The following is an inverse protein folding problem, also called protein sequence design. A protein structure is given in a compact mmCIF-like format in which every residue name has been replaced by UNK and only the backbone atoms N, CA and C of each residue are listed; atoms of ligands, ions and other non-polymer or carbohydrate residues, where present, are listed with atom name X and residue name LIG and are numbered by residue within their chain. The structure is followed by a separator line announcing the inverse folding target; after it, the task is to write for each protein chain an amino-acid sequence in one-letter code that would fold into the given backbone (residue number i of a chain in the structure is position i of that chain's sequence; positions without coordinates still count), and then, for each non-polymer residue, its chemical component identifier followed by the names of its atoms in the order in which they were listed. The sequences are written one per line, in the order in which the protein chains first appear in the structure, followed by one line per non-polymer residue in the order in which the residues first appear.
data_IF_523052797258
#
_entry.id   IF_523052797258
#
_cell.length_a   1.000
_cell.length_b   1.000
_cell.length_c   1.000
_cell.angle_alpha   90.00
_cell.angle_beta   90.00
_cell.angle_gamma   90.00
#
_symmetry.space_group_name_H-M   'P 1'
#
loop_
_entity.id
_entity.type
_entity.pdbx_description
1 polymer ?
#
# COMPACT_ATOMS: atom_id res chain seq x y z
N UNK A 1 27.98 59.32 -17.20
CA UNK A 1 27.56 60.40 -16.04
C UNK A 1 26.73 60.83 -16.36
N UNK A 2 25.28 60.64 -16.60
CA UNK A 2 24.39 61.55 -16.48
C UNK A 2 22.70 61.18 -15.84
N UNK A 3 22.64 61.09 -14.50
CA UNK A 3 21.57 60.76 -13.40
C UNK A 3 20.47 61.83 -14.42
N UNK A 4 19.14 61.75 -13.79
CA UNK A 4 18.23 62.10 -13.13
C UNK A 4 16.71 62.31 -14.59
N UNK A 5 15.96 61.59 -14.21
CA UNK A 5 14.77 61.32 -13.28
C UNK A 5 13.44 62.11 -13.95
N UNK A 6 12.14 61.72 -13.85
CA UNK A 6 10.70 62.31 -13.97
C UNK A 6 10.00 60.87 -13.88
N UNK A 7 9.08 61.11 -12.62
CA UNK A 7 8.17 60.86 -12.74
C UNK A 7 6.97 60.44 -13.10
N UNK A 8 6.17 59.51 -13.29
CA UNK A 8 4.33 59.65 -13.28
C UNK A 8 3.87 58.19 -12.52
N UNK A 9 3.19 58.06 -11.56
CA UNK A 9 1.81 57.21 -11.34
C UNK A 9 0.99 57.12 -12.33
N UNK A 10 0.89 55.76 -12.02
CA UNK A 10 -0.25 55.49 -12.68
C UNK A 10 -0.84 53.99 -11.95
N UNK A 11 -1.24 53.64 -11.08
CA UNK A 11 -1.84 52.65 -10.17
C UNK A 11 -3.31 52.44 -10.79
N UNK A 12 -3.17 51.49 -11.21
CA UNK A 12 -3.95 50.55 -12.15
C UNK A 12 -4.23 49.05 -11.27
N UNK A 13 -5.22 49.19 -10.10
CA UNK A 13 -6.32 47.93 -9.92
C UNK A 13 -7.04 47.24 -10.69
N UNK A 14 -6.70 46.16 -11.43
CA UNK A 14 -7.70 45.24 -12.17
C UNK A 14 -8.38 44.49 -10.84
N UNK A 15 -9.81 44.33 -10.41
CA UNK A 15 -10.02 43.46 -9.76
C UNK A 15 -10.82 42.75 -10.65
N UNK A 16 -10.48 41.37 -10.87
CA UNK A 16 -10.79 40.04 -11.41
C UNK A 16 -11.62 39.31 -10.68
N UNK A 17 -13.22 39.24 -10.32
CA UNK A 17 -14.17 38.77 -9.93
C UNK A 17 -13.79 37.28 -9.86
N UNK A 18 -14.18 36.37 -8.99
CA UNK A 18 -13.96 34.96 -8.99
C UNK A 18 -15.14 34.60 -9.59
N UNK A 19 -14.71 33.55 -10.66
CA UNK A 19 -15.37 32.22 -10.91
C UNK A 19 -15.03 30.86 -10.39
N UNK A 20 -15.82 30.46 -9.49
CA UNK A 20 -15.22 29.37 -9.32
C UNK A 20 -15.95 28.15 -10.01
N UNK A 21 -14.39 27.26 -9.97
CA UNK A 21 -14.16 25.76 -10.85
C UNK A 21 -14.23 25.29 -9.29
N UNK A 22 -14.63 24.46 -9.02
CA UNK A 22 -14.64 23.44 -8.36
C UNK A 22 -13.30 22.18 -9.27
N UNK A 23 -12.13 22.34 -9.33
CA UNK A 23 -11.01 21.55 -9.81
C UNK A 23 -10.49 21.12 -8.83
N UNK A 24 -10.63 20.07 -7.64
CA UNK A 24 -10.09 19.25 -6.88
C UNK A 24 -8.33 18.49 -7.42
N UNK A 25 -8.02 19.45 -7.24
CA UNK A 25 -6.43 18.97 -7.93
C UNK A 25 -6.04 18.51 -6.59
N UNK A 26 -6.11 17.15 -6.55
CA UNK A 26 -5.45 16.35 -5.45
C UNK A 26 -4.20 16.12 -5.81
N UNK A 27 -3.41 17.07 -4.91
CA UNK A 27 -1.90 16.99 -5.11
C UNK A 27 -1.49 15.89 -3.95
N UNK A 28 -0.62 14.63 -4.63
CA UNK A 28 -0.34 13.94 -3.74
C UNK A 28 0.27 14.60 -2.82
N UNK A 29 -0.02 14.65 -1.64
CA UNK A 29 0.95 14.61 -0.43
C UNK A 29 2.33 14.04 -0.13
N UNK A 30 3.69 14.37 -0.12
CA UNK A 30 4.73 13.34 -0.18
C UNK A 30 4.69 13.05 1.56
N UNK A 31 4.44 12.16 1.31
CA UNK A 31 5.12 10.96 2.89
C UNK A 31 6.32 11.40 3.68
N UNK A 32 6.05 11.95 5.04
CA UNK A 32 6.53 13.30 5.81
C UNK A 32 7.72 12.53 6.28
N UNK A 33 8.90 12.98 6.55
CA UNK A 33 9.92 12.36 6.82
C UNK A 33 10.64 13.06 8.13
N UNK A 34 9.40 12.65 8.88
CA UNK A 34 9.88 13.31 10.31
C UNK A 34 9.72 11.78 11.56
N UNK A 35 10.47 12.32 12.92
CA UNK A 35 10.75 11.42 13.58
C UNK A 35 10.18 10.19 13.68
N UNK A 36 10.44 9.05 13.88
CA UNK A 36 10.36 7.59 13.95
C UNK A 36 9.54 7.46 15.50
N UNK A 37 7.79 8.21 15.79
CA UNK A 37 7.44 7.44 16.61
C UNK A 37 6.45 6.47 16.85
N UNK A 38 7.02 5.25 16.55
CA UNK A 38 6.59 4.40 16.41
C UNK A 38 5.81 3.62 15.29
N UNK A 39 6.06 4.19 14.33
CA UNK A 39 5.28 3.80 12.68
C UNK A 39 5.60 2.44 12.68
N UNK A 40 3.93 1.73 13.25
CA UNK A 40 3.91 0.53 13.03
C UNK A 40 3.11 -0.42 11.70
N UNK A 41 3.57 -1.49 11.39
CA UNK A 41 3.11 -1.98 9.92
C UNK A 41 2.22 -3.13 10.80
N UNK A 42 0.90 -3.06 10.36
CA UNK A 42 -0.11 -3.85 10.56
C UNK A 42 -1.49 -4.05 9.33
N UNK A 43 -1.94 -5.01 9.13
CA UNK A 43 -2.82 -5.58 8.27
C UNK A 43 -4.17 -5.60 9.09
N UNK A 44 -5.16 -5.20 8.56
CA UNK A 44 -6.50 -5.60 8.89
C UNK A 44 -7.69 -5.35 7.17
N UNK A 45 -8.94 -5.92 7.45
CA UNK A 45 -10.12 -5.57 6.66
C UNK A 45 -10.25 -4.44 6.46
N UNK A 46 -10.51 -4.12 4.86
CA UNK A 46 -10.83 -2.36 4.79
C UNK A 46 -12.92 -2.22 5.10
N UNK A 47 -12.73 -1.51 5.76
CA UNK A 47 -13.87 -1.28 6.15
C UNK A 47 -14.05 -1.13 7.88
N UNK A 48 -13.22 -1.33 8.65
CA UNK A 48 -12.78 -1.22 9.84
C UNK A 48 -13.17 0.08 10.20
N UNK A 49 -13.44 0.61 11.07
CA UNK A 49 -13.40 1.71 12.08
C UNK A 49 -11.58 2.06 12.39
N UNK A 50 -11.10 2.37 11.86
CA UNK A 50 -9.44 2.62 11.93
C UNK A 50 -9.30 4.18 12.54
N UNK A 51 -10.24 5.30 12.85
CA UNK A 51 -10.26 6.36 13.02
C UNK A 51 -10.26 6.26 15.05
N UNK A 52 -9.29 6.12 15.32
CA UNK A 52 -8.59 6.20 16.87
C UNK A 52 -8.03 5.09 17.17
N UNK A 53 -6.64 5.63 18.35
CA UNK A 53 -5.97 4.81 18.63
C UNK A 53 -6.80 4.14 20.20
N UNK A 54 -6.59 2.93 20.11
CA UNK A 54 -7.45 2.12 21.32
C UNK A 54 -8.71 0.83 20.45
N UNK A 55 -8.42 1.08 19.48
CA UNK A 55 -9.66 -0.56 18.91
C UNK A 55 -8.57 -1.64 18.52
N UNK A 56 -8.70 -2.70 19.37
CA UNK A 56 -8.23 -3.91 19.29
C UNK A 56 -9.40 -4.36 18.24
N UNK A 57 -9.63 -4.06 17.28
CA UNK A 57 -10.73 -4.62 16.40
C UNK A 57 -9.88 -5.03 14.91
N UNK A 58 -9.79 -6.46 14.43
CA UNK A 58 -9.26 -6.87 13.11
C UNK A 58 -8.15 -7.00 12.55
N UNK A 59 -7.33 -6.63 13.64
CA UNK A 59 -5.74 -7.33 12.96
C UNK A 59 -5.64 -8.07 12.42
N UNK A 60 -5.00 -8.78 11.35
CA UNK A 60 -4.71 -9.99 11.04
C UNK A 60 -3.65 -10.50 11.23
N UNK A 61 -2.51 -9.21 10.95
CA UNK A 61 -1.38 -9.64 11.44
C UNK A 61 -0.45 -8.42 11.14
N UNK A 62 0.94 -8.52 12.11
CA UNK A 62 1.49 -7.13 12.47
C UNK A 62 3.27 -7.75 11.80
N UNK A 63 3.93 -6.75 11.38
CA UNK A 63 5.64 -7.33 11.29
C UNK A 63 6.04 -8.03 12.21
N UNK A 64 5.31 -8.62 13.61
CA UNK A 64 5.70 -9.50 14.26
C UNK A 64 6.07 -10.62 13.84
N UNK A 65 4.91 -11.11 12.97
CA UNK A 65 4.19 -11.93 12.47
C UNK A 65 5.24 -12.62 11.41
N UNK A 66 5.73 -11.55 10.63
CA UNK A 66 6.40 -11.49 9.32
C UNK A 66 7.90 -12.11 9.85
N UNK A 67 8.34 -13.64 9.27
CA UNK A 67 9.55 -14.14 9.38
C UNK A 67 10.26 -13.32 8.79
N UNK A 68 10.16 -13.31 7.29
CA UNK A 68 10.97 -12.80 6.03
C UNK A 68 10.00 -12.72 5.06
N UNK A 69 10.39 -11.51 4.18
CA UNK A 69 9.92 -11.33 3.23
C UNK A 69 10.91 -11.24 1.75
N UNK A 70 10.64 -11.87 0.91
CA UNK A 70 11.61 -11.70 -0.47
C UNK A 70 11.34 -10.39 -1.52
N UNK A 71 12.34 -10.03 -1.59
CA UNK A 71 11.87 -8.63 -2.43
C UNK A 71 11.60 -9.15 -3.64
N UNK A 72 12.15 -10.17 -4.28
CA UNK A 72 12.72 -10.48 -5.39
C UNK A 72 11.37 -11.31 -6.10
N UNK A 73 10.93 -12.38 -5.13
CA UNK A 73 9.42 -12.75 -5.44
C UNK A 73 8.00 -12.41 -5.09
N UNK A 74 8.68 -11.78 -4.10
CA UNK A 74 7.41 -10.82 -3.60
C UNK A 74 6.78 -11.92 -2.51
N UNK A 75 7.65 -12.81 -1.92
CA UNK A 75 7.29 -14.03 -1.40
C UNK A 75 6.97 -13.22 0.56
N UNK A 76 5.91 -13.48 0.83
CA UNK A 76 5.93 -13.06 2.56
C UNK A 76 5.82 -14.56 3.10
N UNK A 77 6.88 -14.71 4.31
CA UNK A 77 6.76 -16.25 5.17
C UNK A 77 6.62 -15.65 6.49
N UNK A 78 5.61 -16.12 6.81
CA UNK A 78 5.02 -15.73 8.28
C UNK A 78 5.65 -16.82 8.81
N UNK A 79 5.90 -16.81 10.76
CA UNK A 79 6.22 -17.23 11.74
C UNK A 79 5.26 -18.43 11.83
N UNK A 80 5.28 -19.70 12.13
CA UNK A 80 4.07 -20.52 12.97
C UNK A 80 3.30 -19.96 13.74
N UNK A 81 2.06 -20.19 13.65
CA UNK A 81 1.34 -19.61 14.34
C UNK A 81 0.30 -20.65 15.19
N UNK A 82 -0.45 -20.48 16.43
CA UNK A 82 -1.29 -21.28 16.30
C UNK A 82 -2.61 -21.64 15.55
N UNK A 83 -3.37 -20.27 15.11
CA UNK A 83 -3.87 -20.03 13.68
C UNK A 83 -3.18 -19.62 13.14
N UNK A 84 -2.91 -20.29 11.89
CA UNK A 84 -2.73 -20.23 10.56
C UNK A 84 -3.65 -18.58 9.70
N UNK A 85 -3.16 -17.72 9.22
CA UNK A 85 -3.25 -16.68 8.45
C UNK A 85 -4.23 -16.95 7.49
N UNK A 86 -4.63 -18.22 6.84
CA UNK A 86 -5.00 -18.72 5.92
C UNK A 86 -6.37 -19.19 6.59
N UNK A 87 -6.27 -19.57 7.84
CA UNK A 87 -7.94 -19.99 8.37
C UNK A 87 -8.43 -18.76 9.11
N UNK A 88 -7.90 -18.19 9.22
CA UNK A 88 -8.31 -16.33 10.10
C UNK A 88 -9.14 -15.92 8.55
N UNK A 89 -8.41 -15.68 7.53
CA UNK A 89 -8.70 -15.32 6.38
C UNK A 89 -9.86 -15.49 5.68
N UNK A 90 -9.72 -17.09 5.95
CA UNK A 90 -11.19 -18.24 4.98
C UNK A 90 -12.35 -17.76 6.05
N UNK A 91 -12.28 -17.48 6.63
CA UNK A 91 -13.59 -17.17 8.03
C UNK A 91 -14.41 -16.00 7.20
N UNK A 92 -14.04 -15.05 6.51
CA UNK A 92 -14.45 -14.14 5.94
C UNK A 92 -14.06 -14.22 4.56
N UNK A 93 -13.70 -15.21 3.76
CA UNK A 93 -13.65 -15.41 2.60
C UNK A 93 -14.62 -14.80 1.48
N UNK A 94 -15.57 -13.79 1.38
CA UNK A 94 -16.36 -13.64 1.04
C UNK A 94 -16.61 -11.69 1.10
N UNK A 95 -15.62 -11.77 1.56
CA UNK A 95 -15.61 -9.94 2.59
C UNK A 95 -13.52 -9.96 2.55
N UNK A 96 -13.26 -9.28 2.64
CA UNK A 96 -13.33 -7.44 1.87
C UNK A 96 -11.67 -7.33 1.34
N UNK A 97 -11.49 -5.97 0.92
CA UNK A 97 -9.94 -5.78 0.41
C UNK A 97 -9.51 -5.47 1.98
N UNK A 98 -7.86 -6.10 1.83
CA UNK A 98 -7.01 -6.00 2.97
C UNK A 98 -6.46 -4.43 2.63
N UNK A 99 -6.09 -3.75 3.74
CA UNK A 99 -5.13 -2.27 3.94
C UNK A 99 -4.32 -3.11 4.70
N UNK A 100 -3.19 -2.71 4.01
CA UNK A 100 -1.73 -2.77 4.65
C UNK A 100 -1.43 -1.43 5.45
N UNK A 101 -1.27 -1.18 6.41
CA UNK A 101 -1.25 0.25 7.36
C UNK A 101 0.27 0.69 7.24
N UNK A 102 0.90 1.73 7.72
CA UNK A 102 2.24 1.98 8.08
C UNK A 102 2.23 3.54 8.77
N UNK A 103 1.96 3.18 10.31
CA UNK A 103 1.11 4.19 10.90
C UNK A 103 -0.20 4.08 10.84
N UNK A 104 -0.95 5.53 10.55
CA UNK A 104 -2.19 5.68 10.30
C UNK A 104 -2.39 6.19 8.62
N UNK A 105 -1.22 5.52 7.60
CA UNK A 105 -1.46 5.75 6.77
C UNK A 105 -1.71 4.06 5.84
N UNK A 106 -2.42 4.31 4.65
CA UNK A 106 -2.89 2.65 3.90
C UNK A 106 -1.82 2.95 3.06
N UNK A 107 -0.47 2.01 3.21
CA UNK A 107 0.34 1.96 2.46
C UNK A 107 0.04 0.78 0.98
N UNK A 108 -1.20 0.07 1.45
CA UNK A 108 -1.45 -0.78 -0.13
C UNK A 108 -3.06 -1.26 0.15
N UNK A 109 -3.53 -1.36 -0.72
CA UNK A 109 -5.24 -1.87 -1.10
C UNK A 109 -4.95 -3.27 -1.40
N UNK A 110 -5.20 -3.92 -1.09
CA UNK A 110 -5.43 -5.51 -1.38
C UNK A 110 -6.52 -5.82 -1.94
N UNK A 111 -7.02 -6.17 -3.31
CA UNK A 111 -7.99 -6.21 -3.91
C UNK A 111 -8.78 -7.33 -3.11
N UNK A 112 -7.85 -8.75 -3.24
CA UNK A 112 -8.56 -9.58 -2.59
C UNK A 112 -7.16 -11.25 -2.56
N UNK A 113 -7.96 -11.43 -1.46
CA UNK A 113 -7.61 -12.65 -0.88
C UNK A 113 -7.31 -13.97 -2.13
N UNK A 114 -6.33 -14.53 -3.01
CA UNK A 114 -6.44 -15.33 -4.09
C UNK A 114 -5.65 -16.80 -4.04
N UNK A 115 -6.15 -18.05 -4.50
CA UNK A 115 -5.19 -19.29 -4.39
C UNK A 115 -5.03 -19.33 -5.75
N UNK A 116 -4.24 -20.84 -5.96
CA UNK A 116 -3.75 -20.97 -7.40
C UNK A 116 -4.58 -21.61 -7.93
N UNK A 117 -5.97 -21.96 -7.30
CA UNK A 117 -7.28 -22.36 -8.56
C UNK A 117 -8.02 -21.10 -8.39
N UNK A 118 -7.99 -19.96 -8.41
CA UNK A 118 -8.58 -19.21 -9.19
C UNK A 118 -8.09 -18.63 -10.38
N UNK A 119 -8.58 -19.24 -11.54
CA UNK A 119 -8.85 -19.25 -12.76
C UNK A 119 -8.83 -17.22 -13.51
N UNK A 120 -9.65 -17.14 -12.94
CA UNK A 120 -9.13 -14.93 -13.04
C UNK A 120 -8.29 -14.12 -13.31
N UNK A 121 -8.21 -13.55 -14.27
CA UNK A 121 -6.61 -12.21 -13.96
C UNK A 121 -7.37 -11.24 -13.33
N UNK A 122 -6.46 -11.22 -12.35
CA UNK A 122 -6.37 -10.04 -11.23
C UNK A 122 -5.37 -8.95 -11.87
N UNK A 123 -6.20 -8.06 -12.82
CA UNK A 123 -4.76 -6.39 -12.41
C UNK A 123 -4.76 -5.49 -11.57
N UNK A 124 -5.30 -5.67 -10.10
CA UNK A 124 -4.80 -5.24 -8.95
C UNK A 124 -3.95 -6.12 -7.97
N UNK A 125 -3.68 -5.45 -7.22
CA UNK A 125 -2.60 -5.76 -6.04
C UNK A 125 -3.54 -7.03 -5.04
N UNK A 126 -2.85 -8.23 -5.03
CA UNK A 126 -3.72 -9.73 -4.22
C UNK A 126 -2.47 -9.84 -3.31
N UNK A 127 -3.35 -10.43 -2.23
CA UNK A 127 -2.17 -11.56 -1.61
C UNK A 127 -2.90 -13.36 -2.34
N UNK A 128 -1.66 -13.46 -2.59
CA UNK A 128 -1.70 -14.93 -3.37
C UNK A 128 -1.64 -15.93 -2.27
N UNK A 129 -2.23 -16.67 -1.84
CA UNK A 129 -1.64 -17.75 -1.19
C UNK A 129 -1.24 -19.33 -1.99
N UNK A 130 -0.10 -20.06 -1.40
CA UNK A 130 -0.39 -21.06 -2.40
C UNK A 130 -0.42 -22.54 -1.39
N UNK A 131 -1.06 -23.41 -1.51
CA UNK A 131 -1.22 -24.94 -0.78
C UNK A 131 -0.03 -25.70 -1.18
N UNK A 132 0.60 -25.06 -2.40
CA UNK A 132 1.59 -26.72 -3.44
C UNK A 132 3.00 -25.85 -2.97
N UNK A 133 2.81 -27.34 -2.12
CA UNK A 133 4.49 -26.87 -1.88
C UNK A 133 4.93 -28.14 -0.25
N UNK A 134 5.89 -28.03 0.37
CA UNK A 134 6.54 -29.02 1.11
C UNK A 134 6.13 -28.88 2.55
N UNK A 135 5.30 -27.63 3.06
CA UNK A 135 4.80 -27.41 4.33
C UNK A 135 3.21 -27.55 3.90
N UNK A 136 2.28 -27.82 4.25
CA UNK A 136 1.10 -28.02 3.90
C UNK A 136 0.23 -27.19 5.42
N UNK A 137 0.92 -27.33 5.98
CA UNK A 137 0.44 -26.74 7.08
C UNK A 137 1.11 -25.25 7.16
N UNK A 138 2.42 -24.97 6.13
CA UNK A 138 2.24 -23.41 6.17
C UNK A 138 2.13 -22.97 4.64
N UNK A 139 1.09 -22.31 4.15
CA UNK A 139 1.04 -22.18 3.06
C UNK A 139 1.81 -20.72 2.20
N UNK A 140 2.41 -20.86 1.13
CA UNK A 140 3.07 -19.66 1.24
C UNK A 140 2.55 -18.45 0.56
N UNK A 141 2.84 -17.51 0.73
CA UNK A 141 2.31 -16.32 0.83
C UNK A 141 2.71 -15.23 -0.35
N UNK A 142 2.48 -14.46 -1.32
CA UNK A 142 2.65 -13.54 -2.06
C UNK A 142 2.03 -12.45 -2.13
N UNK A 143 2.63 -11.69 -2.10
CA UNK A 143 1.96 -10.02 -2.87
C UNK A 143 2.57 -9.78 -4.37
N UNK A 144 1.17 -9.96 -5.20
CA UNK A 144 1.14 -9.48 -6.70
C UNK A 144 0.69 -8.62 -7.37
N UNK A 145 1.19 -7.52 -7.85
CA UNK A 145 0.68 -6.59 -8.51
C UNK A 145 -0.68 -6.60 -9.51
N UNK A 146 0.00 -7.68 -9.70
CA UNK A 146 -1.50 -8.86 -10.88
C UNK A 146 -1.14 -10.29 -10.67
N UNK A 147 -2.51 -10.80 -10.99
CA UNK A 147 -2.22 -12.39 -10.55
C UNK A 147 -3.13 -13.32 -11.50
N UNK A 148 -2.51 -14.22 -12.55
CA UNK A 148 -1.46 -14.43 -13.22
C UNK A 148 -0.67 -13.92 -13.94
N UNK A 149 -1.39 -12.48 -13.54
CA UNK A 149 -0.56 -11.84 -15.09
C UNK A 149 0.56 -11.29 -14.64
N UNK A 150 1.38 -11.53 -13.70
CA UNK A 150 2.81 -10.49 -13.19
C UNK A 150 4.02 -11.40 -14.30
N UNK A 151 3.35 -12.20 -15.13
CA UNK A 151 4.57 -12.80 -16.13
C UNK A 151 4.13 -12.17 -17.87
N UNK A 152 3.19 -11.58 -17.71
CA UNK A 152 2.63 -10.93 -19.27
C UNK A 152 3.10 -9.59 -19.60
N UNK A 153 4.06 -9.46 -20.23
CA UNK A 153 4.48 -7.97 -20.65
C UNK A 153 3.67 -7.55 -21.79
N UNK A 154 2.63 -6.41 -20.70
CA UNK A 154 1.60 -6.14 -21.50
C UNK A 154 1.50 -4.55 -21.00
N UNK A 155 0.84 -3.29 -21.42
CA UNK A 155 0.93 -1.95 -20.78
C UNK A 155 0.03 -1.67 -19.37
N UNK A 156 -1.12 -2.52 -19.46
CA UNK A 156 -2.24 -2.80 -18.39
C UNK A 156 -1.08 -3.01 -17.10
N UNK A 157 -0.67 -4.48 -17.27
CA UNK A 157 0.04 -5.50 -16.20
C UNK A 157 1.55 -4.22 -15.82
N UNK A 158 1.99 -3.33 -17.16
CA UNK A 158 3.26 -2.40 -16.40
C UNK A 158 3.03 -1.46 -15.97
N UNK A 159 1.55 -0.89 -16.33
CA UNK A 159 1.25 0.32 -15.48
C UNK A 159 0.74 0.29 -13.84
N UNK A 160 0.20 -1.13 -13.92
CA UNK A 160 -0.03 -1.78 -12.09
C UNK A 160 1.25 -1.77 -11.43
N UNK A 161 2.18 -2.46 -12.40
CA UNK A 161 3.37 -2.76 -11.45
C UNK A 161 3.85 -1.23 -10.97
N UNK A 162 3.46 -0.46 -11.94
CA UNK A 162 4.32 1.21 -12.04
C UNK A 162 4.04 2.13 -10.75
N UNK A 163 2.41 1.70 -11.37
CA UNK A 163 1.22 2.44 -10.02
C UNK A 163 1.95 2.33 -8.54
N UNK A 164 2.53 1.01 -7.72
CA UNK A 164 2.77 0.94 -6.23
C UNK A 164 3.97 1.02 -6.21
N UNK A 165 4.88 1.14 -7.48
CA UNK A 165 6.40 1.54 -6.94
C UNK A 165 6.89 2.12 -5.92
N UNK A 166 6.23 3.11 -5.71
CA UNK A 166 6.62 3.98 -4.17
C UNK A 166 5.71 3.35 -2.85
N UNK A 167 5.07 2.57 -2.89
CA UNK A 167 4.44 2.16 -1.48
C UNK A 167 5.68 0.97 -1.39
N UNK A 168 5.63 0.04 -2.68
CA UNK A 168 7.04 -0.96 -2.75
C UNK A 168 8.21 -0.68 -2.05
N UNK A 169 8.97 0.67 -2.28
CA UNK A 169 10.03 1.43 -1.96
C UNK A 169 9.91 1.37 -0.31
N UNK A 170 8.37 2.36 0.32
CA UNK A 170 8.53 2.36 1.73
C UNK A 170 8.34 1.02 2.25
N UNK A 171 7.77 -0.15 1.44
CA UNK A 171 7.26 -1.11 2.47
C UNK A 171 9.42 -2.20 2.55
N UNK A 172 9.63 -2.01 1.65
CA UNK A 172 10.76 -2.33 1.32
C UNK A 172 12.11 -1.78 2.26
N UNK A 173 11.98 -0.75 2.54
CA UNK A 173 12.85 -0.15 3.69
C UNK A 173 12.55 0.02 4.87
N UNK A 174 10.79 -0.36 4.79
CA UNK A 174 10.56 -0.52 6.26
C UNK A 174 11.26 -1.92 7.41
N UNK A 175 10.68 -2.81 6.30
CA UNK A 175 11.04 -4.17 6.54
C UNK A 175 12.68 -4.24 6.90
N UNK A 176 13.44 -3.63 5.85
CA UNK A 176 15.16 -3.97 5.89
C UNK A 176 15.20 -3.41 7.50
N UNK A 177 14.60 -2.18 7.80
CA UNK A 177 14.93 -1.34 8.79
C UNK A 177 14.23 -2.53 10.19
N UNK A 178 14.07 -3.36 9.88
CA UNK A 178 13.85 -4.80 11.19
C UNK A 178 14.05 -5.74 10.48
N UNK A 179 15.48 -5.69 10.18
CA UNK A 179 15.89 -7.37 9.57
C UNK A 179 15.16 -8.06 8.87
N UNK A 180 14.26 -8.04 7.73
CA UNK A 180 13.05 -8.72 7.64
C UNK A 180 13.17 -9.10 6.03
N UNK A 181 13.76 -8.46 5.49
CA UNK A 181 14.41 -8.91 4.03
C UNK A 181 14.85 -10.06 3.69
N UNK A 182 15.03 -10.92 2.65
CA UNK A 182 15.70 -11.69 1.82
C UNK A 182 16.10 -11.82 0.53
#
# INVERSE_FOLDING_TARGET
MKNLTFCRNIFVMVAAIFIASCGKNEQEEPFTTDPVEQTRFFVCEAGGDTRGATAAIDTLFTEDDIEWFNVSTREIRFKKQDEQLYTKLMKNYNKEKLEFHLGEDVLFEVSRFVSDIDSRIFYDLVLHYSMIGEDADNPRYYLHDCYPAQFIDDERTQANIKKNAVQWETFTKYLDGKGKLR
#
